data_IF_927239339497
#
_entry.id   IF_927239339497
#
_cell.length_a   1.000
_cell.length_b   1.000
_cell.length_c   1.000
_cell.angle_alpha   90.00
_cell.angle_beta   90.00
_cell.angle_gamma   90.00
#
_symmetry.space_group_name_H-M   'P 1'
#
loop_
_entity.id
_entity.type
_entity.pdbx_description
1 polymer ?
#
# COMPACT_ATOMS: atom_id res chain seq x y z
N UNK A 1 14.62 -27.29 9.95
CA UNK A 1 16.01 -25.93 9.80
C UNK A 1 14.60 -24.99 9.19
N UNK A 2 14.41 -23.77 10.00
CA UNK A 2 14.23 -22.39 9.99
C UNK A 2 15.15 -21.62 9.54
N UNK A 3 14.99 -21.02 8.14
CA UNK A 3 15.67 -20.38 7.20
C UNK A 3 15.63 -18.84 8.49
N UNK A 4 16.50 -18.44 8.76
CA UNK A 4 16.41 -17.40 9.87
C UNK A 4 16.31 -15.73 9.23
N UNK A 5 14.92 -16.01 8.95
CA UNK A 5 14.45 -14.49 8.12
C UNK A 5 15.03 -13.66 9.10
N UNK A 6 16.28 -12.75 8.28
CA UNK A 6 17.05 -11.39 9.46
C UNK A 6 15.83 -10.54 8.67
N UNK A 7 15.39 -9.70 9.24
CA UNK A 7 14.71 -8.62 8.56
C UNK A 7 15.11 -7.12 8.96
N UNK A 8 15.61 -6.27 8.71
CA UNK A 8 16.76 -4.66 9.18
C UNK A 8 15.07 -3.98 8.58
N UNK A 9 14.77 -3.50 10.03
CA UNK A 9 13.57 -2.26 10.20
C UNK A 9 13.92 -1.46 9.12
N UNK A 10 15.19 -0.93 9.21
CA UNK A 10 15.21 -0.13 8.03
C UNK A 10 14.97 -0.21 6.64
N UNK A 11 15.08 -1.62 5.84
CA UNK A 11 14.68 -1.94 5.34
C UNK A 11 12.79 -1.88 4.84
N UNK A 12 12.15 -2.82 6.14
CA UNK A 12 11.09 -2.16 6.41
C UNK A 12 10.33 -0.98 5.80
N UNK A 13 11.09 -0.23 6.51
CA UNK A 13 10.98 1.39 6.52
C UNK A 13 11.03 1.93 4.91
N UNK A 14 11.72 1.83 4.39
CA UNK A 14 11.84 1.87 2.85
C UNK A 14 10.93 1.21 2.23
N UNK A 15 10.81 0.03 2.57
CA UNK A 15 9.28 -0.67 1.78
C UNK A 15 8.01 0.05 2.10
N UNK A 16 7.79 0.42 2.92
CA UNK A 16 6.42 1.20 3.77
C UNK A 16 6.62 2.26 2.96
N UNK A 17 7.69 3.14 2.84
CA UNK A 17 7.96 4.55 1.99
C UNK A 17 7.32 4.11 0.74
N UNK A 18 7.87 3.46 -0.11
CA UNK A 18 7.56 2.86 -1.66
C UNK A 18 6.09 2.55 -1.66
N UNK A 19 5.84 1.62 -0.45
CA UNK A 19 4.49 1.42 -0.90
C UNK A 19 3.42 2.68 -1.29
N UNK A 20 3.53 3.74 0.49
CA UNK A 20 3.05 4.90 0.30
C UNK A 20 3.00 5.59 -1.47
N UNK A 21 4.58 5.86 -1.70
CA UNK A 21 4.75 6.89 -3.07
C UNK A 21 3.52 5.87 -3.83
N UNK A 22 3.83 4.68 -4.65
CA UNK A 22 2.89 4.39 -5.34
C UNK A 22 1.24 4.05 -5.27
N UNK A 23 1.29 4.18 -4.04
CA UNK A 23 -0.38 4.49 -3.70
C UNK A 23 -0.59 6.48 -3.95
N UNK A 24 0.23 7.04 -3.30
CA UNK A 24 0.09 8.76 -4.01
C UNK A 24 0.11 8.77 -5.52
N UNK A 25 0.99 8.20 -6.14
CA UNK A 25 1.36 8.37 -7.15
C UNK A 25 0.42 7.95 -8.23
N UNK A 26 -0.12 6.73 -8.07
CA UNK A 26 -1.54 6.32 -8.83
C UNK A 26 -2.94 6.94 -8.53
N UNK A 27 -3.30 7.69 -7.19
CA UNK A 27 -4.51 8.43 -7.42
C UNK A 27 -4.98 9.45 -8.57
N UNK A 28 -4.10 9.91 -8.17
CA UNK A 28 -4.34 11.07 -9.82
C UNK A 28 -4.53 10.49 -11.03
N UNK A 29 -3.63 9.64 -11.38
CA UNK A 29 -4.04 9.28 -12.89
C UNK A 29 -5.10 8.29 -12.77
N UNK A 30 -5.33 7.51 -11.91
CA UNK A 30 -6.71 6.33 -11.86
C UNK A 30 -7.73 7.47 -11.71
N UNK A 31 -7.76 8.52 -10.99
CA UNK A 31 -8.85 9.14 -10.76
C UNK A 31 -9.39 10.08 -12.37
N UNK A 32 -8.61 10.29 -13.12
CA UNK A 32 -8.61 11.26 -14.51
C UNK A 32 -8.80 10.64 -15.25
N UNK A 33 -8.13 9.36 -15.39
CA UNK A 33 -8.81 7.97 -16.29
C UNK A 33 -10.47 7.41 -16.13
N UNK A 34 -10.84 7.66 -14.81
CA UNK A 34 -11.94 7.16 -14.72
C UNK A 34 -13.20 8.70 -15.39
N UNK A 35 -12.65 9.81 -14.66
CA UNK A 35 -13.37 10.39 -14.76
C UNK A 35 -13.06 11.58 -16.67
N UNK A 36 -12.42 11.19 -16.68
CA UNK A 36 -12.29 10.61 -19.06
C UNK A 36 -13.41 9.75 -19.64
N UNK A 37 -13.40 8.34 -18.80
CA UNK A 37 -13.88 7.46 -19.23
C UNK A 37 -15.49 7.53 -19.05
N UNK A 38 -16.15 8.35 -18.22
CA UNK A 38 -17.39 8.63 -17.68
C UNK A 38 -17.73 9.81 -18.76
N UNK A 39 -17.03 10.88 -18.95
CA UNK A 39 -17.03 12.26 -19.92
C UNK A 39 -17.07 11.93 -21.11
N UNK A 40 -16.26 11.30 -21.77
CA UNK A 40 -16.39 10.39 -22.83
C UNK A 40 -17.76 9.83 -23.52
N UNK A 41 -18.16 8.61 -22.67
CA UNK A 41 -19.10 7.96 -22.27
C UNK A 41 -20.45 8.35 -22.17
N UNK A 42 -20.53 9.88 -21.58
CA UNK A 42 -21.80 11.23 -21.78
C UNK A 42 -21.79 11.39 -23.03
N UNK A 43 -20.71 11.85 -23.69
CA UNK A 43 -21.00 12.63 -24.72
C UNK A 43 -20.71 11.26 -25.92
N UNK A 44 -20.80 10.21 -25.73
CA UNK A 44 -21.21 9.25 -26.75
C UNK A 44 -22.67 8.34 -26.28
N UNK A 45 -23.39 9.01 -25.71
CA UNK A 45 -24.56 9.10 -25.64
C UNK A 45 -25.62 8.19 -26.76
N UNK A 46 -26.34 7.17 -26.54
CA UNK A 46 -26.94 6.54 -28.01
C UNK A 46 -26.08 5.73 -28.43
N UNK A 47 -24.53 5.77 -28.24
CA UNK A 47 -23.78 4.83 -28.79
C UNK A 47 -23.76 3.22 -27.86
N UNK A 48 -23.41 2.40 -28.21
CA UNK A 48 -23.39 1.33 -27.56
C UNK A 48 -22.05 1.26 -27.08
N UNK A 49 -21.21 1.55 -27.66
CA UNK A 49 -19.40 2.25 -26.91
C UNK A 49 -19.27 2.89 -25.82
N UNK A 50 -20.41 3.92 -25.49
CA UNK A 50 -21.00 5.06 -24.38
C UNK A 50 -20.91 4.50 -23.34
N UNK A 51 -22.12 3.09 -23.20
CA UNK A 51 -21.76 2.67 -22.19
C UNK A 51 -21.22 1.90 -21.51
N UNK A 52 -20.43 1.40 -22.80
CA UNK A 52 -19.18 0.19 -22.21
C UNK A 52 -17.70 1.23 -21.42
N UNK A 53 -17.66 2.15 -21.79
CA UNK A 53 -16.56 3.35 -21.01
C UNK A 53 -17.12 3.66 -19.88
N UNK A 54 -19.03 3.84 -20.30
CA UNK A 54 -19.11 4.06 -18.49
C UNK A 54 -19.35 2.86 -17.70
N UNK A 55 -19.54 1.72 -17.89
CA UNK A 55 -19.39 0.47 -17.29
C UNK A 55 -17.89 0.13 -16.96
N UNK A 56 -17.23 0.30 -17.70
CA UNK A 56 -15.81 0.27 -17.29
C UNK A 56 -15.27 1.00 -15.94
N UNK A 57 -15.61 2.72 -16.38
CA UNK A 57 -15.41 3.31 -15.37
C UNK A 57 -15.99 3.13 -14.42
N UNK A 58 -16.92 2.30 -14.05
CA UNK A 58 -17.88 2.02 -12.82
C UNK A 58 -17.14 0.40 -12.19
N UNK A 59 -16.81 -0.13 -12.97
CA UNK A 59 -15.80 -1.05 -12.65
C UNK A 59 -14.81 -0.74 -11.62
N UNK A 60 -13.88 -0.22 -12.81
CA UNK A 60 -12.39 0.60 -12.28
C UNK A 60 -12.09 1.24 -10.82
N UNK A 61 -13.41 1.86 -11.31
CA UNK A 61 -12.84 3.30 -9.73
C UNK A 61 -12.58 2.49 -8.35
N UNK A 62 -14.19 0.95 -7.89
CA UNK A 62 -13.60 1.02 -6.72
C UNK A 62 -12.50 -0.10 -6.70
N UNK A 63 -11.90 -0.48 -7.67
CA UNK A 63 -10.96 -1.64 -8.10
C UNK A 63 -9.35 -0.93 -7.19
N UNK A 64 -9.62 0.89 -7.99
CA UNK A 64 -8.52 1.68 -7.64
C UNK A 64 -8.68 1.95 -6.37
N UNK A 65 -9.66 2.11 -5.41
CA UNK A 65 -9.91 2.64 -4.53
C UNK A 65 -9.33 1.63 -3.47
N UNK A 66 -9.42 0.27 -3.46
CA UNK A 66 -9.14 -0.57 -2.70
C UNK A 66 -7.63 -0.59 -3.15
N UNK A 67 -7.03 -0.64 -4.40
CA UNK A 67 -5.58 -1.14 -4.41
C UNK A 67 -4.50 0.18 -3.79
N UNK A 68 -4.90 1.30 -3.71
CA UNK A 68 -5.10 2.51 -2.64
C UNK A 68 -4.87 2.32 -1.13
N UNK A 69 -5.76 1.41 -0.87
CA UNK A 69 -6.15 1.44 0.62
C UNK A 69 -5.08 0.16 1.18
N UNK A 70 -4.76 -0.70 -0.14
CA UNK A 70 -3.80 -2.22 0.37
C UNK A 70 -2.89 -1.26 0.13
N UNK A 71 -2.07 -0.69 -0.29
CA UNK A 71 -0.87 -0.06 -0.23
C UNK A 71 -1.00 0.69 0.80
N UNK A 72 -1.78 1.83 1.15
CA UNK A 72 -1.50 2.02 2.64
C UNK A 72 -1.28 1.44 3.70
N UNK A 73 -2.06 0.06 3.66
CA UNK A 73 -2.19 -0.74 4.90
C UNK A 73 -1.12 -1.60 4.89
N UNK A 74 -0.38 -1.79 3.70
CA UNK A 74 0.52 -2.47 3.20
C UNK A 74 2.09 -2.08 4.24
N UNK A 75 1.88 -0.61 3.99
CA UNK A 75 2.89 0.68 4.53
C UNK A 75 2.91 0.79 5.97
N UNK A 76 1.16 0.80 6.60
CA UNK A 76 1.23 0.33 8.18
C UNK A 76 1.79 -0.77 8.63
N UNK A 77 1.77 -1.71 7.86
CA UNK A 77 2.15 -3.17 8.49
C UNK A 77 3.47 -3.19 8.59
N UNK A 78 4.50 -2.91 7.36
CA UNK A 78 5.74 -2.76 7.46
C UNK A 78 6.35 -2.00 8.43
N UNK A 79 5.52 -1.09 8.85
CA UNK A 79 6.45 -0.27 9.92
C UNK A 79 5.96 -0.36 11.20
N UNK A 80 4.66 -1.08 11.31
CA UNK A 80 4.27 -1.85 13.12
C UNK A 80 5.44 -3.21 13.10
N UNK A 81 6.04 -3.74 11.76
CA UNK A 81 7.09 -4.84 12.05
C UNK A 81 8.02 -4.26 12.01
N UNK A 82 8.93 -3.43 11.67
CA UNK A 82 10.04 -2.49 11.80
C UNK A 82 9.89 -1.94 13.59
N UNK A 83 9.32 -1.51 13.81
CA UNK A 83 8.71 -0.98 15.37
C UNK A 83 8.82 -2.47 16.41
N UNK A 84 8.21 -2.99 15.65
CA UNK A 84 8.13 -4.74 16.73
C UNK A 84 9.52 -5.27 16.79
N UNK A 85 10.48 -5.26 15.86
CA UNK A 85 11.61 -5.86 15.73
C UNK A 85 12.46 -4.79 16.40
N UNK A 86 13.00 -3.99 16.59
CA UNK A 86 13.43 -3.01 17.47
C UNK A 86 13.25 -2.88 18.67
N UNK A 87 11.56 -3.11 18.97
CA UNK A 87 11.06 -3.26 20.48
C UNK A 87 11.90 -4.36 21.15
N UNK A 88 11.52 -5.41 20.23
CA UNK A 88 12.09 -7.12 20.81
C UNK A 88 13.64 -6.84 20.97
N UNK A 89 14.60 -6.52 20.22
CA UNK A 89 15.50 -6.65 20.26
C UNK A 89 16.07 -5.37 21.72
N UNK A 90 15.21 -4.60 21.93
CA UNK A 90 15.51 -3.58 23.09
C UNK A 90 15.42 -4.38 24.24
N UNK A 91 14.16 -5.02 24.25
CA UNK A 91 13.97 -5.92 25.51
C UNK A 91 14.98 -7.23 25.62
N UNK A 92 15.60 -7.97 24.16
CA UNK A 92 16.72 -8.66 24.51
C UNK A 92 17.82 -8.59 25.12
N UNK A 93 18.27 -6.64 24.67
CA UNK A 93 19.36 -6.43 24.73
C UNK A 93 19.22 -5.77 26.56
N UNK A 94 18.35 -5.10 26.72
CA UNK A 94 18.17 -5.14 28.24
C UNK A 94 18.22 -6.47 29.37
N UNK A 95 17.68 -7.28 28.69
CA UNK A 95 17.75 -8.92 29.53
C UNK A 95 19.32 -9.12 29.67
N UNK A 96 20.14 -9.45 28.66
CA UNK A 96 21.67 -9.36 28.94
C UNK A 96 22.39 -8.76 29.65
N UNK A 97 21.76 -7.02 29.50
CA UNK A 97 22.56 -6.31 30.74
C UNK A 97 22.39 -6.37 31.82
N UNK A 98 20.86 -6.58 32.28
CA UNK A 98 20.83 -7.46 33.34
C UNK A 98 21.26 -9.16 33.96
N UNK A 99 21.15 -9.63 33.14
CA UNK A 99 22.00 -11.11 33.40
C UNK A 99 23.57 -10.93 33.82
N UNK A 100 24.41 -9.90 33.08
CA UNK A 100 25.78 -9.75 33.21
C UNK A 100 26.12 -8.93 33.79
N UNK A 101 24.93 -8.41 34.71
CA UNK A 101 25.89 -7.66 36.19
C UNK A 101 25.54 -8.38 37.46
N UNK A 102 25.42 -9.70 36.91
CA UNK A 102 25.51 -10.49 38.31
C UNK A 102 26.43 -11.40 38.15
#
# INVERSE_FOLDING_TARGET
MSEQISVDPAELRASAAAARSIGEELQQPSAAAIASSRSTGSELAGWSIGGELQSLAQGWDPVFGKLTERLVTTACALEASAQGHEWNDGQIAEMWQRQGQR
#
